data_IF_346096177777
#
_entry.id   IF_346096177777
#
_cell.length_a   1.000
_cell.length_b   1.000
_cell.length_c   1.000
_cell.angle_alpha   90.00
_cell.angle_beta   90.00
_cell.angle_gamma   90.00
#
_symmetry.space_group_name_H-M   'P 1'
#
loop_
_entity.id
_entity.type
_entity.pdbx_description
1 polymer ?
#
# COMPACT_ATOMS: atom_id res chain seq x y z
N UNK A 1 7.42 -30.52 -35.20
CA UNK A 1 6.47 -30.74 -34.29
C UNK A 1 6.49 -29.86 -32.82
N UNK A 2 6.51 -28.58 -33.24
CA UNK A 2 6.13 -27.74 -31.86
C UNK A 2 5.34 -27.30 -31.41
N UNK A 3 4.83 -28.23 -30.23
CA UNK A 3 3.54 -27.53 -29.85
C UNK A 3 3.75 -26.32 -28.95
N UNK A 4 3.21 -25.35 -29.65
CA UNK A 4 2.83 -24.32 -28.61
C UNK A 4 1.75 -24.87 -27.84
N UNK A 5 2.82 -24.46 -26.52
CA UNK A 5 2.22 -24.26 -25.66
C UNK A 5 1.59 -22.88 -25.19
N UNK A 6 -0.07 -22.79 -24.98
CA UNK A 6 -0.78 -21.42 -24.96
C UNK A 6 -0.20 -21.12 -23.45
N UNK A 7 1.14 -20.32 -22.76
CA UNK A 7 1.59 -20.00 -21.58
C UNK A 7 0.14 -18.69 -21.66
N UNK A 8 -1.03 -18.82 -21.14
CA UNK A 8 -1.97 -18.13 -20.48
C UNK A 8 -1.10 -17.10 -20.02
N UNK A 9 -0.93 -15.41 -20.49
CA UNK A 9 -0.42 -14.41 -20.07
C UNK A 9 -1.07 -14.16 -18.54
N UNK A 10 -1.87 -15.15 -17.75
CA UNK A 10 -1.89 -14.63 -16.81
C UNK A 10 -1.17 -15.29 -15.38
N UNK A 11 0.27 -15.86 -16.31
CA UNK A 11 0.56 -16.39 -14.46
C UNK A 11 2.41 -15.58 -14.37
N UNK A 12 2.69 -14.47 -15.05
CA UNK A 12 3.37 -13.69 -14.99
C UNK A 12 3.53 -12.08 -13.79
N UNK A 13 2.11 -12.05 -13.89
CA UNK A 13 2.11 -10.98 -12.95
C UNK A 13 1.61 -11.40 -11.55
N UNK A 14 2.37 -10.69 -10.49
CA UNK A 14 2.59 -10.80 -8.84
C UNK A 14 1.02 -10.25 -8.63
N UNK A 15 0.79 -9.64 -7.93
CA UNK A 15 -0.49 -9.27 -7.05
C UNK A 15 -0.02 -7.86 -6.99
N UNK A 16 -1.19 -7.43 -6.88
CA UNK A 16 -0.66 -5.74 -7.06
C UNK A 16 -0.64 -4.89 -5.43
N UNK A 17 -1.65 -5.29 -4.50
CA UNK A 17 -1.56 -5.85 -3.14
C UNK A 17 -2.13 -6.44 -2.42
N UNK A 18 -1.56 -6.44 -1.04
CA UNK A 18 -2.57 -7.36 -0.23
C UNK A 18 -3.31 -6.61 0.74
N UNK A 19 -4.46 -7.11 0.74
CA UNK A 19 -5.56 -6.74 1.94
C UNK A 19 -5.51 -7.63 3.11
N UNK A 20 -6.03 -6.74 4.37
CA UNK A 20 -6.26 -8.01 5.70
C UNK A 20 -6.99 -7.65 6.12
N UNK A 21 -8.27 -8.31 6.13
CA UNK A 21 -9.40 -8.28 7.14
C UNK A 21 -9.17 -8.91 8.29
N UNK A 22 -10.00 -7.85 9.23
CA UNK A 22 -9.88 -8.17 10.94
C UNK A 22 -8.40 -7.78 11.80
N UNK A 23 -7.88 -6.70 11.53
CA UNK A 23 -6.55 -6.25 12.13
C UNK A 23 -6.88 -5.98 13.57
N UNK A 24 -6.00 -6.34 14.06
CA UNK A 24 -5.91 -5.77 15.74
C UNK A 24 -6.66 -4.04 15.88
N UNK A 25 -7.64 -3.72 16.59
CA UNK A 25 -7.35 -2.10 16.48
C UNK A 25 -7.65 -1.89 18.02
N UNK A 26 -6.36 -1.27 18.34
CA UNK A 26 -6.02 -0.15 19.76
C UNK A 26 -6.35 0.89 19.74
N UNK A 27 -7.40 1.45 20.88
CA UNK A 27 -7.79 2.71 21.29
C UNK A 27 -6.91 3.41 21.10
N UNK A 28 -7.09 4.57 19.98
CA UNK A 28 -6.91 5.51 19.67
C UNK A 28 -7.09 6.11 19.18
N UNK A 29 -7.47 8.18 18.84
CA UNK A 29 -8.40 8.80 18.25
C UNK A 29 -8.27 8.78 16.68
N UNK A 30 -7.28 7.56 16.30
CA UNK A 30 -6.92 7.73 14.78
C UNK A 30 -7.65 6.81 13.79
N UNK A 31 -8.31 6.36 14.30
CA UNK A 31 -8.79 4.56 14.04
C UNK A 31 -7.41 3.67 14.03
N UNK A 32 -7.77 2.48 14.31
CA UNK A 32 -6.55 1.43 15.13
C UNK A 32 -6.54 0.40 14.18
N UNK A 33 -5.82 0.87 13.14
CA UNK A 33 -5.17 -0.62 11.90
C UNK A 33 -3.79 -0.97 11.95
N UNK A 34 -3.52 -1.83 13.36
CA UNK A 34 -2.17 -1.96 13.47
C UNK A 34 -1.33 -2.82 12.85
N UNK A 35 -2.32 -2.92 11.61
CA UNK A 35 -1.49 -4.36 10.86
C UNK A 35 -1.17 -5.75 10.96
N UNK A 36 -1.54 -5.86 12.61
CA UNK A 36 -0.98 -6.97 13.06
C UNK A 36 -2.65 -7.99 13.32
N UNK A 37 -2.78 -9.43 13.36
CA UNK A 37 -3.95 -10.33 13.51
C UNK A 37 -4.41 -10.44 11.74
N UNK A 38 -5.79 -10.33 12.17
CA UNK A 38 -6.67 -11.00 10.63
C UNK A 38 -5.63 -11.56 9.79
N UNK A 39 -6.82 -11.91 8.39
CA UNK A 39 -6.57 -12.64 7.62
C UNK A 39 -6.30 -11.93 6.42
N UNK A 40 -5.39 -12.71 5.47
CA UNK A 40 -4.60 -11.64 4.57
C UNK A 40 -4.91 -12.22 2.93
N UNK A 41 -5.76 -11.72 1.87
CA UNK A 41 -5.52 -11.59 0.80
C UNK A 41 -5.03 -10.99 -0.27
N UNK A 42 -3.93 -11.27 -1.38
CA UNK A 42 -3.80 -11.01 -2.37
C UNK A 42 -5.27 -10.31 -3.49
N UNK A 43 -4.54 -9.31 -3.82
CA UNK A 43 -5.75 -8.62 -5.17
C UNK A 43 -4.73 -8.89 -6.17
N UNK A 44 -4.91 -9.18 -7.13
CA UNK A 44 -4.87 -9.60 -8.69
C UNK A 44 -5.54 -8.59 -9.54
N UNK A 45 -4.71 -8.53 -10.71
CA UNK A 45 -5.76 -7.93 -11.93
C UNK A 45 -6.58 -8.72 -12.21
N UNK A 46 -7.55 -7.91 -12.72
CA UNK A 46 -8.72 -8.46 -13.80
C UNK A 46 -8.58 -8.92 -15.06
N UNK A 47 -8.87 -9.00 -16.08
CA UNK A 47 -8.77 -9.36 -17.34
C UNK A 47 -8.38 -8.50 -18.05
N UNK A 48 -9.05 -7.07 -17.71
CA UNK A 48 -9.06 -5.69 -18.36
C UNK A 48 -7.50 -4.85 -17.64
N UNK A 49 -6.92 -5.77 -16.85
CA UNK A 49 -5.71 -4.58 -16.14
C UNK A 49 -5.76 -4.19 -15.07
N UNK A 50 -7.28 -4.08 -14.81
CA UNK A 50 -7.62 -3.36 -13.45
C UNK A 50 -7.50 -3.98 -11.69
N UNK A 51 -7.35 -4.00 -11.08
CA UNK A 51 -7.35 -4.12 -9.71
C UNK A 51 -8.81 -4.81 -9.26
N UNK A 52 -8.73 -6.27 -8.97
CA UNK A 52 -10.13 -6.94 -8.76
C UNK A 52 -10.97 -6.17 -7.44
N UNK A 53 -11.46 -5.47 -7.29
CA UNK A 53 -12.22 -4.54 -6.31
C UNK A 53 -13.68 -6.09 -5.86
N UNK A 54 -13.81 -5.84 -6.93
CA UNK A 54 -15.10 -7.41 -6.65
C UNK A 54 -14.67 -8.09 -5.92
N UNK A 55 -13.13 -8.82 -6.01
CA UNK A 55 -12.66 -10.10 -5.22
C UNK A 55 -12.22 -9.47 -3.66
N UNK A 56 -11.88 -8.13 -3.40
CA UNK A 56 -11.57 -7.17 -2.12
C UNK A 56 -13.15 -7.16 -1.20
N UNK A 57 -14.03 -6.88 -2.01
CA UNK A 57 -15.02 -6.67 -1.54
C UNK A 57 -15.70 -8.13 -0.99
N UNK A 58 -15.63 -9.12 -1.65
CA UNK A 58 -16.07 -10.35 -1.12
C UNK A 58 -15.13 -11.01 -0.11
N UNK A 59 -14.34 -10.46 -0.26
CA UNK A 59 -12.93 -10.79 1.04
C UNK A 59 -13.01 -9.86 2.52
N UNK A 60 -13.11 -8.35 2.11
CA UNK A 60 -13.38 -7.92 3.14
C UNK A 60 -14.80 -7.66 3.46
N UNK A 61 -15.83 -8.48 3.05
CA UNK A 61 -17.53 -8.07 3.40
C UNK A 61 -17.18 -7.08 3.66
N UNK A 62 -18.38 -7.20 5.55
CA UNK A 62 -18.99 -6.22 6.48
C UNK A 62 -18.10 -5.81 7.18
N UNK A 63 -16.28 -6.72 7.79
CA UNK A 63 -15.49 -6.54 8.20
C UNK A 63 -14.21 -5.32 7.90
N UNK A 64 -14.11 -4.57 9.08
CA UNK A 64 -12.70 -4.06 9.25
C UNK A 64 -11.47 -4.73 8.01
N UNK A 65 -11.27 -3.72 7.12
CA UNK A 65 -10.29 -4.25 6.20
C UNK A 65 -9.05 -3.29 5.81
N UNK A 66 -8.40 -3.38 5.55
CA UNK A 66 -6.89 -2.57 5.49
C UNK A 66 -6.10 -3.06 4.50
N UNK A 67 -5.14 -2.25 3.77
CA UNK A 67 -4.25 -2.70 2.92
C UNK A 67 -2.59 -2.90 3.63
N UNK A 68 -2.17 -4.03 3.75
CA UNK A 68 -1.39 -4.60 4.43
C UNK A 68 0.11 -4.45 3.66
N UNK A 69 0.24 -4.65 2.21
CA UNK A 69 0.88 -4.60 1.64
C UNK A 69 0.60 -4.08 -0.29
N UNK A 70 2.14 -3.21 -0.25
CA UNK A 70 1.58 -2.57 -1.54
C UNK A 70 2.79 -3.75 -2.34
N UNK A 71 2.81 -4.04 -3.12
CA UNK A 71 3.63 -5.14 -4.00
C UNK A 71 4.74 -4.07 -5.39
N UNK A 72 5.71 -4.17 -5.12
CA UNK A 72 6.44 -3.55 -6.45
C UNK A 72 6.22 -5.00 -8.00
N UNK A 73 5.80 -3.82 -8.23
CA UNK A 73 5.53 -4.76 -9.80
C UNK A 73 6.79 -5.49 -10.92
N UNK A 74 8.03 -4.29 -10.17
CA UNK A 74 8.96 -4.25 -10.93
C UNK A 74 9.75 -5.66 -10.23
N UNK A 75 10.72 -6.54 -11.23
CA UNK A 75 11.71 -7.09 -10.95
C UNK A 75 12.41 -7.53 -8.84
N UNK A 76 13.00 -5.98 -8.85
CA UNK A 76 13.42 -5.58 -7.80
C UNK A 76 12.05 -6.19 -6.34
N UNK A 77 10.99 -6.61 -6.20
CA UNK A 77 10.35 -6.44 -5.16
C UNK A 77 10.69 -5.66 -3.72
N UNK A 78 10.43 -4.51 -4.51
CA UNK A 78 10.68 -3.63 -3.17
C UNK A 78 9.13 -2.95 -2.62
N UNK A 79 8.81 -4.29 -2.09
CA UNK A 79 7.61 -4.12 -1.60
C UNK A 79 7.06 -3.25 -0.39
N UNK A 80 6.17 -2.48 -0.26
CA UNK A 80 6.34 -1.85 0.98
C UNK A 80 4.82 -2.03 1.84
N UNK A 81 5.17 -2.46 2.90
CA UNK A 81 4.69 -2.41 4.55
C UNK A 81 4.05 -1.57 5.14
N UNK A 82 3.75 -1.24 6.12
CA UNK A 82 3.47 -0.21 7.41
C UNK A 82 4.69 0.29 7.52
N UNK A 83 4.63 1.64 7.74
CA UNK A 83 6.16 1.84 8.46
C UNK A 83 6.45 1.59 9.85
N UNK A 84 7.79 1.82 9.64
CA UNK A 84 8.40 1.31 11.24
C UNK A 84 8.60 2.58 11.81
N UNK A 85 8.59 2.48 13.27
CA UNK A 85 8.87 3.71 14.11
C UNK A 85 10.22 3.83 13.70
N UNK A 86 10.47 5.52 13.88
CA UNK A 86 11.70 5.93 13.40
C UNK A 86 11.86 6.77 14.39
N UNK A 87 13.00 7.60 14.71
CA UNK A 87 13.90 8.23 16.07
C UNK A 87 13.14 9.41 15.73
N UNK A 88 12.52 10.18 14.96
CA UNK A 88 11.92 11.65 15.33
C UNK A 88 10.68 11.51 16.68
N UNK A 89 11.61 12.57 17.95
CA UNK A 89 10.89 12.21 19.26
C UNK A 89 10.47 13.59 19.62
N UNK A 90 9.98 14.40 18.30
CA UNK A 90 9.49 16.27 18.88
C UNK A 90 7.86 15.71 19.39
N UNK A 91 7.53 16.94 19.94
CA UNK A 91 6.49 16.66 20.22
C UNK A 91 4.88 16.69 19.94
N UNK A 92 5.16 17.35 18.43
CA UNK A 92 4.52 17.21 17.49
C UNK A 92 4.95 15.80 16.31
N UNK A 93 4.09 14.85 16.76
CA UNK A 93 4.01 14.17 15.96
C UNK A 93 3.81 12.37 16.61
N UNK A 94 3.91 11.57 15.73
CA UNK A 94 3.79 10.01 16.00
C UNK A 94 4.87 9.25 15.33
N UNK A 95 5.99 9.93 14.94
CA UNK A 95 7.03 9.10 14.38
C UNK A 95 7.60 8.20 14.85
N UNK A 96 7.76 7.98 16.46
CA UNK A 96 8.39 7.63 17.01
C UNK A 96 7.44 6.10 16.98
N UNK A 97 7.19 5.70 16.46
CA UNK A 97 5.83 4.96 16.68
C UNK A 97 5.42 4.20 15.37
N UNK A 98 4.83 3.07 15.37
CA UNK A 98 4.93 2.16 13.95
C UNK A 98 3.61 2.74 13.39
N UNK A 99 3.82 3.39 11.72
CA UNK A 99 2.67 3.70 11.41
C UNK A 99 1.33 2.52 11.38
N UNK A 100 0.06 3.02 10.66
CA UNK A 100 -0.64 2.52 10.98
C UNK A 100 -1.11 1.70 9.48
N UNK A 101 -2.09 0.77 9.07
CA UNK A 101 -2.35 0.59 7.69
C UNK A 101 -3.70 0.90 7.30
N UNK A 102 -3.69 1.54 6.28
CA UNK A 102 -4.50 2.09 5.56
C UNK A 102 -5.81 1.36 5.31
N UNK A 103 -7.17 2.04 5.29
CA UNK A 103 -8.40 1.52 5.39
C UNK A 103 -8.70 1.07 3.72
N UNK A 104 -8.95 -0.27 3.07
CA UNK A 104 -8.56 -0.69 1.93
C UNK A 104 -10.13 -0.23 1.15
N UNK A 105 -11.29 0.31 2.02
CA UNK A 105 -12.75 0.69 1.29
C UNK A 105 -13.03 2.21 1.28
N UNK A 106 -11.64 2.83 2.30
CA UNK A 106 -12.00 4.57 2.49
C UNK A 106 -12.13 5.07 0.95
N UNK A 107 -11.74 5.09 -0.13
CA UNK A 107 -11.82 5.98 -1.05
C UNK A 107 -11.67 4.81 -2.57
N UNK A 108 -13.27 4.88 -2.41
CA UNK A 108 -13.53 3.88 -4.33
C UNK A 108 -13.71 4.89 -5.38
N UNK A 109 -13.63 4.60 -6.57
CA UNK A 109 -13.48 5.16 -7.50
C UNK A 109 -13.75 4.29 -9.08
N UNK A 110 -13.66 5.39 -10.11
CA UNK A 110 -14.31 4.47 -11.17
C UNK A 110 -13.04 5.09 -12.06
N UNK A 111 -12.42 4.23 -12.86
CA UNK A 111 -11.27 4.32 -13.66
C UNK A 111 -11.84 3.45 -15.08
N UNK A 112 -12.22 4.64 -16.10
CA UNK A 112 -12.01 3.51 -17.49
C UNK A 112 -13.58 2.85 -17.55
N UNK A 113 -14.18 2.92 -16.76
CA UNK A 113 -15.73 2.17 -15.85
C UNK A 113 -15.97 0.63 -15.26
N UNK A 114 -13.89 0.58 -14.47
CA UNK A 114 -13.80 -0.39 -13.74
C UNK A 114 -14.00 0.36 -12.26
N UNK A 115 -14.52 -0.67 -11.12
CA UNK A 115 -14.53 0.46 -9.84
C UNK A 115 -12.80 -0.33 -9.10
N UNK A 116 -12.51 0.78 -8.53
CA UNK A 116 -10.75 0.35 -7.70
C UNK A 116 -11.07 1.14 -6.47
N UNK A 117 -9.75 0.71 -5.62
CA UNK A 117 -9.62 1.73 -4.68
C UNK A 117 -8.69 2.62 -5.03
N UNK A 118 -8.27 3.29 -4.22
CA UNK A 118 -7.39 4.67 -4.11
C UNK A 118 -6.83 4.06 -2.89
N UNK A 119 -5.56 3.63 -2.49
CA UNK A 119 -4.54 4.38 -1.29
C UNK A 119 -4.92 5.17 -0.63
N UNK A 120 -5.81 5.69 0.39
CA UNK A 120 -6.05 7.07 1.15
C UNK A 120 -5.58 6.55 2.46
N UNK A 121 -4.77 7.04 2.60
CA UNK A 121 -3.64 7.94 3.93
C UNK A 121 -4.70 8.95 4.91
N UNK A 122 -4.22 8.44 6.29
CA UNK A 122 -4.99 9.47 7.47
C UNK A 122 -3.59 9.66 8.15
N UNK A 123 -3.70 10.65 9.23
CA UNK A 123 -2.34 10.64 9.65
C UNK A 123 -2.54 9.87 10.70
N UNK A 124 -0.99 9.36 10.43
CA UNK A 124 -0.57 8.59 11.09
C UNK A 124 -0.67 6.75 10.52
N UNK A 125 -1.08 7.06 9.30
CA UNK A 125 -0.66 5.93 8.74
C UNK A 125 0.28 5.97 7.43
N UNK A 126 0.87 5.09 6.83
CA UNK A 126 1.96 5.15 6.10
C UNK A 126 2.88 3.98 5.59
N UNK A 127 3.70 4.08 4.68
CA UNK A 127 4.15 2.78 4.19
C UNK A 127 5.77 2.96 3.72
N UNK A 128 6.37 1.82 4.11
CA UNK A 128 7.93 1.60 4.17
C UNK A 128 8.62 0.54 3.60
N UNK A 129 9.90 0.90 2.88
CA UNK A 129 10.81 -0.21 2.28
C UNK A 129 12.03 0.50 2.68
N UNK A 130 12.82 -0.44 4.05
CA UNK A 130 14.09 0.35 4.69
C UNK A 130 15.51 -0.62 3.67
N UNK A 131 14.78 -1.83 3.22
CA UNK A 131 15.64 -2.19 2.71
C UNK A 131 15.41 -2.43 1.09
N UNK A 132 15.30 -1.69 0.46
CA UNK A 132 15.02 -1.19 -1.31
C UNK A 132 16.58 -1.82 -1.88
N UNK A 133 16.32 -2.20 -3.03
CA UNK A 133 17.00 -2.72 -4.10
C UNK A 133 17.25 -1.48 -5.23
N UNK A 134 17.94 -1.50 -5.71
CA UNK A 134 18.35 -0.75 -6.99
C UNK A 134 17.36 0.58 -7.15
N UNK A 135 17.39 1.34 -5.98
CA UNK A 135 17.11 2.79 -5.66
C UNK A 135 18.05 3.47 -5.51
N UNK A 136 17.81 4.89 -6.32
CA UNK A 136 19.34 6.06 -6.09
C UNK A 136 19.73 6.26 -5.10
N UNK A 137 21.01 5.87 -4.35
CA UNK A 137 21.84 6.58 -3.29
C UNK A 137 22.58 7.29 -3.74
N UNK A 138 22.45 8.42 -2.75
CA UNK A 138 23.70 10.07 -2.76
C UNK A 138 23.64 10.31 -3.42
N UNK A 139 24.33 10.71 -4.88
CA UNK A 139 24.23 11.60 -5.73
C UNK A 139 23.73 11.13 -7.10
N UNK A 140 23.53 9.53 -7.20
CA UNK A 140 22.82 9.26 -8.25
C UNK A 140 21.62 10.03 -8.61
N UNK A 141 20.82 10.13 -9.84
CA UNK A 141 20.05 10.84 -10.33
C UNK A 141 18.35 9.55 -10.17
N UNK A 142 17.91 10.57 -9.95
CA UNK A 142 16.42 9.22 -9.81
C UNK A 142 15.44 10.54 -10.62
N UNK A 143 14.43 9.65 -10.84
CA UNK A 143 12.92 10.64 -10.86
C UNK A 143 11.74 9.37 -10.73
N UNK A 144 10.59 10.18 -9.84
CA UNK A 144 9.43 9.52 -9.38
C UNK A 144 8.28 10.26 -9.68
N UNK A 145 7.50 9.61 -9.64
CA UNK A 145 6.06 10.29 -10.09
C UNK A 145 4.98 9.70 -8.88
N UNK A 146 3.48 10.14 -8.93
CA UNK A 146 2.49 9.87 -8.16
C UNK A 146 1.63 10.62 -8.86
N UNK A 147 0.41 9.82 -8.61
CA UNK A 147 -0.83 10.40 -8.91
C UNK A 147 -1.69 10.66 -7.73
N UNK A 148 -2.52 11.82 -7.26
CA UNK A 148 -2.80 12.25 -5.99
C UNK A 148 -3.82 12.75 -5.88
N UNK A 149 -5.05 12.80 -5.02
CA UNK A 149 -5.77 13.52 -4.77
C UNK A 149 -5.50 14.81 -4.63
N UNK A 150 -5.88 16.23 -5.61
CA UNK A 150 -5.04 17.25 -4.78
C UNK A 150 -5.65 18.32 -3.75
N UNK A 151 -6.65 17.74 -3.62
CA UNK A 151 -7.79 17.92 -2.00
C UNK A 151 -7.98 17.22 -1.34
N UNK A 152 -7.06 16.09 -0.77
CA UNK A 152 -6.87 15.24 0.29
C UNK A 152 -5.28 15.85 0.89
N UNK A 153 -5.38 16.55 1.59
CA UNK A 153 -4.12 17.17 2.51
C UNK A 153 -4.36 17.32 3.73
N UNK A 154 -2.94 17.59 4.23
CA UNK A 154 -2.62 17.61 5.82
C UNK A 154 -2.10 19.19 6.17
N UNK A 155 -2.14 19.66 7.06
CA UNK A 155 -1.26 20.66 8.03
C UNK A 155 -0.07 20.18 8.61
N UNK A 156 -0.29 19.08 8.92
CA UNK A 156 1.08 18.30 9.44
C UNK A 156 2.13 17.73 8.44
N UNK A 157 3.40 17.84 8.93
CA UNK A 157 4.71 16.85 8.35
C UNK A 157 4.33 15.35 8.59
N UNK A 158 4.31 14.92 7.35
CA UNK A 158 4.50 15.01 6.12
C UNK A 158 3.82 14.19 4.72
N UNK A 159 2.92 14.19 4.09
CA UNK A 159 3.00 13.00 3.35
C UNK A 159 3.54 12.99 1.45
N UNK A 160 4.79 12.19 1.82
CA UNK A 160 6.02 12.13 1.14
C UNK A 160 5.58 10.65 -0.42
N UNK A 161 6.22 10.79 -1.22
CA UNK A 161 6.48 9.54 -1.96
C UNK A 161 7.75 9.74 -3.05
N UNK A 162 8.64 8.80 -2.13
CA UNK A 162 10.19 8.74 -3.08
C UNK A 162 10.64 8.19 -2.30
N UNK A 163 12.39 8.47 -2.27
CA UNK A 163 13.38 7.78 -1.58
C UNK A 163 13.89 8.63 -0.06
N UNK A 164 13.87 7.87 0.79
CA UNK A 164 14.19 8.61 2.10
C UNK A 164 14.85 7.63 2.91
N UNK A 165 15.96 8.13 4.31
CA UNK A 165 17.05 7.34 4.81
C UNK A 165 16.37 5.87 5.66
N UNK A 166 17.63 4.64 5.02
CA UNK A 166 16.77 3.57 6.08
C UNK A 166 17.27 3.44 7.33
N UNK A 167 17.99 4.59 7.69
CA UNK A 167 17.65 4.50 9.68
C UNK A 167 16.35 4.76 10.39
N UNK A 168 16.08 4.10 11.13
CA UNK A 168 14.80 3.80 11.89
C UNK A 168 15.42 4.41 13.57
#
# INVERSE_FOLDING_TARGET
>A
RLQHGSITLQQLFRPLYQVRRGATNVANPYQNNTGMGGELMDIGLTADGFADAAAQDAFCGTEACTVSVIYDQSPMGNDLRRGPAGCFTGAEGTAAENDYESNAAAHPLTVGGHDVYSLYTRPHEGYRNNDAVGTAEGTESQGVYMVADGTHYGAVCCFDFGNASKET
#
